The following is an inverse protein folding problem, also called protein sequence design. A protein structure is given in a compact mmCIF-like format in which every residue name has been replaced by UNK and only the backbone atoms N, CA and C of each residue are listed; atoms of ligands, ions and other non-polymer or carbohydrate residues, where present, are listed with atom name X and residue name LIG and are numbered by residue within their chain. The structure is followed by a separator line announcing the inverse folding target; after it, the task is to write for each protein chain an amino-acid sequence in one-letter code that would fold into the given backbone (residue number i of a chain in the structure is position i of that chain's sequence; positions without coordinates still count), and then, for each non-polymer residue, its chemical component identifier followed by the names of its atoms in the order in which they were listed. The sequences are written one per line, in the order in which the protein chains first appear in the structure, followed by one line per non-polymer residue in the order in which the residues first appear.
data_IF_796772466414
#
_entry.id   IF_796772466414
#
_cell.length_a   1.000
_cell.length_b   1.000
_cell.length_c   1.000
_cell.angle_alpha   90.00
_cell.angle_beta   90.00
_cell.angle_gamma   90.00
#
_symmetry.space_group_name_H-M   'P 1'
#
loop_
_entity.id
_entity.type
_entity.pdbx_description
1 polymer ?
#
# COMPACT_ATOMS: atom_id res chain seq x y z
N UNK A 1 -4.47 -21.46 5.34
CA UNK A 1 -3.14 -21.07 6.17
C UNK A 1 -3.76 -21.18 7.55
N UNK A 2 -2.41 -21.55 8.09
CA UNK A 2 -2.69 -21.80 10.12
C UNK A 2 -1.81 -20.59 10.03
N UNK A 3 -2.16 -19.52 11.06
CA UNK A 3 -1.69 -18.15 11.46
C UNK A 3 -1.82 -18.13 13.26
N UNK A 4 -0.56 -17.47 13.26
CA UNK A 4 -0.71 -16.83 14.99
C UNK A 4 -1.12 -16.19 15.62
N UNK A 5 -1.53 -15.15 14.67
CA UNK A 5 -2.72 -14.40 15.17
C UNK A 5 -3.36 -12.92 14.50
N UNK A 6 -4.01 -12.49 14.83
CA UNK A 6 -4.45 -11.03 13.74
C UNK A 6 -3.35 -10.31 13.83
N UNK A 7 -2.69 -9.73 12.87
CA UNK A 7 -1.91 -8.60 13.07
C UNK A 7 -0.66 -8.44 14.47
N UNK A 8 -0.33 -9.89 14.86
CA UNK A 8 0.67 -10.06 15.93
C UNK A 8 1.68 -11.48 15.32
N UNK A 9 2.53 -10.98 15.49
CA UNK A 9 4.08 -11.66 14.50
C UNK A 9 4.39 -13.04 15.63
N UNK A 10 4.30 -12.70 16.91
CA UNK A 10 4.51 -13.65 18.34
C UNK A 10 2.80 -13.95 19.09
N UNK A 11 2.76 -15.25 19.30
CA UNK A 11 1.48 -15.26 20.29
C UNK A 11 1.69 -14.85 21.76
N UNK A 12 0.55 -14.14 22.23
CA UNK A 12 0.18 -13.48 23.34
C UNK A 12 0.36 -14.83 24.24
N UNK A 13 1.37 -14.73 25.71
CA UNK A 13 1.32 -15.51 26.47
C UNK A 13 -0.33 -16.38 27.00
N UNK A 14 -0.57 -17.66 26.89
CA UNK A 14 -1.57 -17.97 27.49
C UNK A 14 -2.22 -18.30 26.40
N UNK A 15 -2.16 -17.96 24.79
CA UNK A 15 -3.24 -17.92 23.66
C UNK A 15 -2.27 -18.89 22.62
N UNK A 16 -3.31 -20.21 22.88
CA UNK A 16 -3.08 -21.61 22.19
C UNK A 16 -3.37 -21.98 21.21
N UNK A 17 -5.03 -21.68 21.09
CA UNK A 17 -5.84 -21.94 19.97
C UNK A 17 -5.26 -21.63 18.67
N UNK A 18 -5.53 -22.28 17.78
CA UNK A 18 -5.48 -22.29 16.57
C UNK A 18 -6.34 -21.08 16.04
N UNK A 19 -5.57 -20.32 14.90
CA UNK A 19 -6.23 -19.38 14.11
C UNK A 19 -5.79 -19.98 12.23
N UNK A 20 -6.78 -19.39 11.25
CA UNK A 20 -6.78 -20.00 10.27
C UNK A 20 -7.19 -18.45 9.34
N UNK A 21 -6.18 -18.46 7.89
CA UNK A 21 -7.19 -17.51 7.01
C UNK A 21 -6.94 -18.28 6.00
N UNK A 22 -7.39 -17.90 4.20
CA UNK A 22 -7.44 -17.98 3.34
C UNK A 22 -7.42 -16.35 2.50
N UNK A 23 -7.07 -16.67 1.56
CA UNK A 23 -6.66 -15.21 0.32
C UNK A 23 -6.84 -15.76 -0.85
N UNK A 24 -7.53 -15.22 -1.81
CA UNK A 24 -7.65 -15.01 -2.79
C UNK A 24 -7.59 -13.76 -3.69
N UNK A 25 -6.74 -14.26 -4.70
CA UNK A 25 -6.11 -12.94 -5.56
C UNK A 25 -6.22 -13.21 -7.31
N UNK A 26 -7.05 -12.27 -7.65
CA UNK A 26 -7.72 -12.61 -9.02
C UNK A 26 -7.47 -11.18 -9.57
N UNK A 27 -6.49 -11.27 -10.98
CA UNK A 27 -6.44 -10.71 -11.88
C UNK A 27 -7.25 -10.49 -13.08
N UNK A 28 -8.63 -9.92 -13.05
CA UNK A 28 -9.72 -10.38 -14.03
C UNK A 28 -9.06 -9.98 -15.34
N UNK A 29 -8.24 -9.19 -15.60
CA UNK A 29 -7.81 -8.15 -17.01
C UNK A 29 -6.48 -7.38 -16.84
N UNK A 30 -6.25 -7.11 -17.41
CA UNK A 30 -4.83 -5.85 -17.56
C UNK A 30 -4.72 -4.42 -16.54
N UNK A 31 -6.42 -4.27 -16.21
CA UNK A 31 -6.41 -3.69 -15.28
C UNK A 31 -7.84 -3.24 -14.67
N UNK A 32 -7.70 -4.36 -14.29
CA UNK A 32 -8.75 -5.15 -12.94
C UNK A 32 -8.39 -6.36 -12.06
N UNK A 33 -8.16 -6.14 -11.10
CA UNK A 33 -7.53 -7.43 -9.51
C UNK A 33 -8.61 -7.10 -8.40
N UNK A 34 -8.99 -8.20 -8.01
CA UNK A 34 -9.43 -8.15 -7.67
C UNK A 34 -8.57 -9.32 -6.06
N UNK A 35 -8.87 -8.69 -4.67
CA UNK A 35 -8.44 -9.32 -3.42
C UNK A 35 -8.97 -9.83 -2.76
N UNK A 36 -9.62 -11.40 -2.06
CA UNK A 36 -10.45 -11.11 -0.76
C UNK A 36 -9.09 -12.30 0.21
N UNK A 37 -9.28 -11.60 1.56
CA UNK A 37 -8.77 -12.17 2.73
C UNK A 37 -9.77 -12.44 3.94
N UNK A 38 -9.37 -13.35 4.56
CA UNK A 38 -10.23 -13.32 6.00
C UNK A 38 -9.40 -14.13 6.78
N UNK A 39 -9.19 -13.98 8.10
CA UNK A 39 -9.04 -14.33 9.45
C UNK A 39 -10.08 -14.48 10.26
N UNK A 40 -10.00 -15.98 10.78
CA UNK A 40 -10.93 -16.89 11.71
C UNK A 40 -10.26 -17.45 13.24
N UNK A 41 -10.08 -16.64 13.81
CA UNK A 41 -9.47 -17.09 15.73
C UNK A 41 -9.84 -15.97 16.31
N UNK A 42 -8.67 -15.63 17.27
CA UNK A 42 -8.95 -14.90 18.48
C UNK A 42 -7.34 -14.11 18.04
N UNK A 43 -7.62 -12.69 18.94
CA UNK A 43 -6.54 -11.73 19.31
C UNK A 43 -6.19 -11.77 20.49
N UNK A 44 -7.05 -12.06 21.98
CA UNK A 44 -7.05 -12.20 22.99
C UNK A 44 -6.54 -13.66 23.79
N UNK A 45 -5.76 -13.78 25.05
CA UNK A 45 -5.43 -15.12 25.74
C UNK A 45 -7.03 -16.18 25.84
N UNK A 46 -7.16 -17.28 25.81
CA UNK A 46 -8.10 -18.09 26.14
C UNK A 46 -8.85 -17.60 27.15
N UNK A 47 -8.43 -17.86 28.17
CA UNK A 47 -9.26 -17.12 28.88
C UNK A 47 -10.39 -16.17 28.79
N UNK A 48 -10.02 -15.47 27.68
CA UNK A 48 -11.21 -14.42 27.34
C UNK A 48 -12.07 -15.30 26.51
N UNK A 49 -11.91 -15.74 26.09
CA UNK A 49 -12.99 -16.91 24.87
C UNK A 49 -13.48 -16.20 24.02
N UNK A 50 -12.71 -15.24 23.53
CA UNK A 50 -13.51 -14.32 22.11
C UNK A 50 -13.51 -15.00 20.77
N UNK A 51 -13.62 -14.99 19.94
CA UNK A 51 -13.88 -15.63 18.25
C UNK A 51 -14.61 -14.33 17.80
N UNK A 52 -13.34 -14.31 16.69
CA UNK A 52 -13.17 -13.09 15.67
C UNK A 52 -13.31 -13.79 14.19
N UNK A 53 -14.11 -12.94 13.42
CA UNK A 53 -14.11 -12.90 12.04
C UNK A 53 -13.66 -11.81 11.74
N UNK A 54 -12.51 -11.92 10.51
CA UNK A 54 -12.80 -10.95 10.23
C UNK A 54 -12.53 -10.98 8.24
N UNK A 55 -12.64 -10.18 7.47
CA UNK A 55 -12.89 -10.13 5.98
C UNK A 55 -12.35 -8.67 5.08
N UNK A 56 -11.46 -9.00 4.72
CA UNK A 56 -11.28 -7.73 4.14
C UNK A 56 -11.26 -8.26 2.60
N UNK A 57 -12.39 -7.33 1.73
CA UNK A 57 -12.24 -7.18 0.18
C UNK A 57 -11.86 -5.86 -0.18
N UNK A 58 -11.20 -6.36 -1.57
CA UNK A 58 -10.54 -5.12 -2.23
C UNK A 58 -11.02 -5.39 -3.43
N UNK A 59 -11.09 -4.04 -4.35
CA UNK A 59 -10.85 -4.47 -6.17
C UNK A 59 -9.73 -3.04 -6.10
N UNK A 60 -8.75 -3.14 -6.83
CA UNK A 60 -8.14 -2.12 -8.02
C UNK A 60 -8.50 -2.05 -9.19
N UNK A 61 -8.58 -1.11 -9.97
CA UNK A 61 -9.06 -0.40 -11.50
C UNK A 61 -7.97 0.49 -11.61
N UNK A 62 -7.29 -0.02 -12.23
CA UNK A 62 -5.87 0.91 -13.03
C UNK A 62 -5.99 0.94 -14.88
N UNK A 63 -7.31 2.14 -15.22
CA UNK A 63 -7.65 2.28 -16.38
C UNK A 63 -6.42 2.55 -17.51
N UNK A 64 -5.28 3.33 -16.96
CA UNK A 64 -4.43 3.78 -17.92
C UNK A 64 -3.26 3.86 -17.67
N UNK A 65 -3.03 3.65 -16.33
CA UNK A 65 -1.27 3.12 -15.25
C UNK A 65 -1.06 4.62 -15.09
N UNK A 66 -1.43 5.47 -15.10
CA UNK A 66 -1.64 7.21 -14.69
C UNK A 66 -2.50 7.37 -13.49
N UNK A 67 -3.69 6.45 -13.32
CA UNK A 67 -4.53 7.02 -12.48
C UNK A 67 -5.01 5.33 -12.40
N UNK A 68 -5.17 5.44 -10.74
CA UNK A 68 -5.89 3.75 -10.57
C UNK A 68 -6.87 4.39 -9.12
N UNK A 69 -7.66 3.25 -8.73
CA UNK A 69 -8.77 3.09 -7.89
C UNK A 69 -8.72 1.96 -7.31
N UNK A 70 -8.90 2.10 -5.71
CA UNK A 70 -8.98 1.29 -5.16
C UNK A 70 -10.40 1.34 -4.36
N UNK A 71 -11.29 0.05 -4.23
CA UNK A 71 -12.46 0.16 -3.81
C UNK A 71 -12.56 -1.41 -2.48
N UNK A 72 -12.97 -0.90 -1.23
CA UNK A 72 -12.84 -1.91 -0.19
C UNK A 72 -13.54 -1.69 0.84
N UNK A 73 -13.72 -3.04 1.58
CA UNK A 73 -14.43 -3.08 2.63
C UNK A 73 -13.82 -3.95 3.55
N UNK A 74 -13.39 -3.74 4.97
CA UNK A 74 -13.35 -4.63 5.72
C UNK A 74 -14.87 -4.74 6.80
N UNK A 75 -14.73 -5.85 6.98
CA UNK A 75 -16.45 -6.54 7.99
C UNK A 75 -15.63 -7.45 8.99
N UNK A 76 -15.77 -7.02 9.88
CA UNK A 76 -15.35 -8.07 11.41
C UNK A 76 -16.40 -8.52 12.56
N UNK A 77 -16.64 -9.41 13.10
CA UNK A 77 -17.39 -9.96 14.00
C UNK A 77 -16.49 -10.34 15.19
N UNK A 78 -17.07 -10.18 16.74
CA UNK A 78 -16.37 -10.38 17.73
C UNK A 78 -17.17 -10.47 18.67
N UNK A 79 -17.60 -11.75 19.99
CA UNK A 79 -18.59 -10.97 20.79
C UNK A 79 -20.46 -10.55 21.24
N UNK A 80 -20.57 -10.60 19.84
CA UNK A 80 -21.95 -10.67 18.81
C UNK A 80 -21.64 -8.97 18.44
N UNK A 81 -20.42 -8.15 18.83
CA UNK A 81 -20.26 -7.03 18.16
C UNK A 81 -20.01 -7.22 16.45
N UNK A 82 -20.31 -6.13 15.55
CA UNK A 82 -19.81 -6.34 14.28
C UNK A 82 -19.60 -4.79 14.12
N UNK A 83 -18.92 -4.76 13.06
CA UNK A 83 -17.92 -3.17 12.57
C UNK A 83 -17.87 -3.60 10.80
N UNK A 84 -17.87 -2.60 10.54
CA UNK A 84 -17.49 -2.61 8.90
C UNK A 84 -16.41 -1.15 8.93
N UNK A 85 -15.36 -1.43 7.76
CA UNK A 85 -14.64 0.01 7.25
C UNK A 85 -14.64 0.07 5.34
N UNK A 86 -15.20 0.97 5.42
CA UNK A 86 -15.35 1.20 3.70
C UNK A 86 -13.55 1.95 3.81
N UNK A 87 -13.20 1.33 2.71
CA UNK A 87 -12.49 2.02 2.11
C UNK A 87 -12.21 2.91 0.66
N UNK A 88 -12.02 3.87 0.51
CA UNK A 88 -11.83 4.31 -1.02
C UNK A 88 -10.48 5.05 -1.32
N UNK A 89 -9.43 4.81 -2.44
CA UNK A 89 -8.04 5.36 -2.57
C UNK A 89 -8.38 5.69 -4.07
N UNK A 90 -7.64 6.81 -4.64
CA UNK A 90 -7.25 7.35 -5.60
C UNK A 90 -6.07 7.44 -5.48
N UNK A 91 -5.07 6.89 -6.80
CA UNK A 91 -4.15 6.78 -7.29
C UNK A 91 -3.91 7.85 -8.46
N UNK A 92 -3.02 8.88 -8.67
CA UNK A 92 -2.21 9.49 -9.62
C UNK A 92 -0.95 9.59 -9.76
N UNK A 93 -0.58 9.12 -11.24
CA UNK A 93 0.86 9.39 -11.10
C UNK A 93 1.51 11.16 -11.63
N UNK A 94 1.89 11.98 -10.70
CA UNK A 94 2.29 13.38 -11.10
C UNK A 94 3.68 13.37 -11.98
N UNK A 95 3.78 13.94 -13.30
CA UNK A 95 4.89 13.94 -13.96
C UNK A 95 5.73 14.71 -13.32
N UNK A 96 7.09 14.33 -12.43
CA UNK A 96 7.99 15.35 -11.72
C UNK A 96 8.96 15.42 -13.08
N UNK A 97 8.80 15.92 -13.89
CA UNK A 97 9.97 16.44 -15.17
C UNK A 97 9.88 17.55 -15.51
N UNK A 98 10.04 18.81 -14.58
CA UNK A 98 10.52 19.91 -15.10
C UNK A 98 11.51 20.65 -14.38
N UNK A 99 11.59 20.48 -12.94
CA UNK A 99 12.54 20.98 -11.40
C UNK A 99 13.79 20.26 -12.03
N UNK A 100 14.22 18.95 -11.88
CA UNK A 100 15.47 18.54 -12.45
C UNK A 100 15.98 18.77 -14.11
N UNK A 101 15.02 18.71 -14.98
CA UNK A 101 15.63 19.30 -15.73
C UNK A 101 15.95 20.82 -16.01
N UNK A 102 15.53 21.57 -15.47
CA UNK A 102 15.63 23.17 -15.01
C UNK A 102 16.60 23.06 -14.53
N UNK A 103 17.44 22.71 -13.20
CA UNK A 103 18.31 22.46 -12.67
C UNK A 103 19.47 22.60 -13.54
N UNK A 104 19.64 21.17 -14.56
CA UNK A 104 20.35 20.43 -15.33
C UNK A 104 20.69 21.97 -16.50
N UNK A 105 19.83 22.42 -16.67
CA UNK A 105 20.02 23.43 -17.82
C UNK A 105 20.84 24.62 -17.30
N UNK A 106 20.15 24.98 -16.33
CA UNK A 106 20.68 26.20 -15.24
C UNK A 106 22.52 25.83 -14.94
N UNK A 107 22.77 24.68 -14.57
CA UNK A 107 24.25 23.78 -14.23
C UNK A 107 24.59 24.49 -15.82
N UNK A 108 24.43 24.39 -17.03
CA UNK A 108 25.02 24.08 -18.63
C UNK A 108 25.16 25.50 -18.80
N UNK A 109 24.30 26.45 -18.49
CA UNK A 109 24.07 27.87 -19.34
C UNK A 109 25.50 28.48 -18.34
N UNK A 110 25.54 27.97 -16.83
CA UNK A 110 26.39 28.88 -16.20
C UNK A 110 27.85 28.43 -16.22
N UNK A 111 28.05 27.47 -16.56
CA UNK A 111 29.54 26.49 -17.18
C UNK A 111 29.66 26.98 -18.52
N UNK A 112 28.83 27.53 -19.26
CA UNK A 112 29.23 28.31 -20.30
C UNK A 112 29.60 29.52 -20.41
N UNK A 113 28.76 30.26 -19.40
CA UNK A 113 29.13 31.48 -19.25
C UNK A 113 30.34 31.82 -18.60
N UNK A 114 30.98 30.76 -17.62
CA UNK A 114 32.41 30.84 -17.30
C UNK A 114 33.49 30.79 -18.31
N UNK A 115 33.15 29.69 -19.06
CA UNK A 115 34.01 29.39 -20.16
C UNK A 115 34.17 30.53 -21.24
N UNK A 116 32.97 31.53 -21.64
CA UNK A 116 33.61 32.51 -22.53
C UNK A 116 34.05 33.97 -21.57
N UNK A 117 33.67 33.83 -20.36
CA UNK A 117 34.31 34.95 -19.66
C UNK A 117 35.94 34.77 -19.24
N UNK A 118 36.02 33.24 -19.02
CA UNK A 118 37.74 33.27 -19.05
C UNK A 118 38.41 33.57 -20.67
N UNK A 119 38.02 33.72 -21.33
CA UNK A 119 38.50 33.48 -22.34
C UNK A 119 38.23 34.78 -22.63
N UNK A 120 37.21 35.59 -22.65
CA UNK A 120 37.66 36.95 -22.61
C UNK A 120 38.49 37.55 -21.70
N UNK A 121 39.48 37.04 -20.36
CA UNK A 121 40.40 37.42 -19.76
C UNK A 121 41.52 37.29 -19.95
N UNK A 122 41.62 36.29 -21.14
CA UNK A 122 43.19 35.39 -21.04
C UNK A 122 43.54 34.66 -20.24
N UNK A 123 42.46 33.69 -19.19
CA UNK A 123 43.15 32.44 -18.53
C UNK A 123 42.70 31.33 -19.40
N UNK A 124 42.54 31.47 -20.77
CA UNK A 124 42.20 29.85 -21.38
C UNK A 124 43.05 30.23 -22.36
#
# INVERSE_FOLDING_TARGET
MYLNGWQRIQKPDGYNSPSFGMQINAKLNSKFTLNYSNFLGSDKPDSVNTFRTYHNFYSIYEPNGKTGFIAGLDIGTENNAIWYSPVFIVKRAIAKKQQWQQEQNGLMIKNNYCKQQAHKMGLM
#
